data_IF_246092701057
#
_entry.id   IF_246092701057
#
_cell.length_a   1.000
_cell.length_b   1.000
_cell.length_c   1.000
_cell.angle_alpha   90.00
_cell.angle_beta   90.00
_cell.angle_gamma   90.00
#
_symmetry.space_group_name_H-M   'P 1'
#
loop_
_entity.id
_entity.type
_entity.pdbx_description
1 polymer ?
#
# COMPACT_ATOMS: atom_id res chain seq x y z
N UNK A 1 15.56 22.87 2.58
CA UNK A 1 15.05 22.92 0.85
C UNK A 1 15.49 22.11 -0.47
N UNK A 2 15.37 20.75 -0.28
CA UNK A 2 15.15 20.25 -1.93
C UNK A 2 14.99 21.09 -2.90
N UNK A 3 15.79 20.94 -3.66
CA UNK A 3 15.88 21.42 -5.40
C UNK A 3 14.72 20.74 -6.03
N UNK A 4 14.09 20.43 -6.62
CA UNK A 4 13.47 20.26 -7.67
C UNK A 4 14.00 20.58 -8.88
N UNK A 5 14.80 20.15 -10.12
CA UNK A 5 15.29 20.16 -10.98
C UNK A 5 14.24 19.71 -12.21
N UNK A 6 13.33 20.23 -13.07
CA UNK A 6 12.70 19.52 -14.08
C UNK A 6 13.37 20.01 -15.28
N UNK A 7 13.98 19.03 -15.83
CA UNK A 7 15.08 19.01 -17.31
C UNK A 7 13.46 19.30 -18.31
N UNK A 8 13.20 20.20 -19.29
CA UNK A 8 12.29 19.92 -20.12
C UNK A 8 12.10 19.01 -20.94
N UNK A 9 13.46 18.34 -21.86
CA UNK A 9 13.68 18.09 -22.26
C UNK A 9 13.72 16.11 -21.68
N UNK A 10 13.65 16.13 -20.82
CA UNK A 10 13.29 14.60 -20.00
C UNK A 10 12.10 14.40 -19.81
N UNK A 11 11.45 15.72 -19.98
CA UNK A 11 9.75 15.43 -19.28
C UNK A 11 9.24 15.10 -21.20
N UNK A 12 9.78 15.41 -22.11
CA UNK A 12 8.98 15.64 -22.83
C UNK A 12 9.26 14.29 -23.83
N UNK A 13 10.73 13.66 -22.93
CA UNK A 13 10.97 11.78 -23.84
C UNK A 13 10.21 11.25 -23.08
N UNK A 14 10.65 11.29 -21.74
CA UNK A 14 8.92 10.36 -20.57
C UNK A 14 7.55 10.93 -21.02
N UNK A 15 7.29 11.65 -21.56
CA UNK A 15 5.97 11.55 -22.62
C UNK A 15 5.50 11.02 -23.51
N UNK A 16 6.61 11.33 -24.44
CA UNK A 16 6.61 9.82 -25.73
C UNK A 16 6.50 8.67 -25.37
N UNK A 17 7.71 8.33 -24.28
CA UNK A 17 7.70 6.99 -24.07
C UNK A 17 6.52 6.49 -22.99
N UNK A 18 5.61 7.23 -22.40
CA UNK A 18 4.18 6.74 -21.81
C UNK A 18 3.76 6.86 -22.85
N UNK A 19 3.10 7.85 -23.75
CA UNK A 19 2.42 7.45 -24.86
C UNK A 19 2.73 6.06 -25.94
N UNK A 20 3.87 5.83 -25.98
CA UNK A 20 4.21 4.28 -26.51
C UNK A 20 3.76 3.57 -26.18
N UNK A 21 4.17 3.30 -24.62
CA UNK A 21 3.76 2.43 -23.94
C UNK A 21 2.24 1.87 -23.73
N UNK A 22 1.33 2.94 -23.79
CA UNK A 22 -0.32 3.26 -24.03
C UNK A 22 -0.93 2.59 -25.39
N UNK A 23 -0.30 2.73 -26.38
CA UNK A 23 -0.41 2.50 -27.96
C UNK A 23 0.22 0.84 -27.85
N UNK A 24 0.80 0.73 -27.61
CA UNK A 24 1.68 -0.73 -27.03
C UNK A 24 0.60 -1.82 -26.98
N UNK A 25 0.19 -1.50 -25.12
CA UNK A 25 -1.34 -1.92 -24.27
C UNK A 25 -2.25 -1.91 -25.26
N UNK A 26 -2.84 -0.86 -26.01
CA UNK A 26 -4.44 -0.94 -26.04
C UNK A 26 -4.16 -1.72 -27.60
N UNK A 27 -2.90 -1.95 -28.34
CA UNK A 27 -2.94 -2.76 -29.25
C UNK A 27 -2.83 -4.16 -28.71
N UNK A 28 -2.31 -4.71 -28.01
CA UNK A 28 -2.32 -6.05 -27.45
C UNK A 28 -3.85 -6.38 -27.15
N UNK A 29 -4.13 -5.49 -25.86
CA UNK A 29 -5.91 -5.75 -25.62
C UNK A 29 -6.54 -6.17 -27.04
N UNK A 30 -6.71 -5.31 -27.70
CA UNK A 30 -7.24 -5.17 -28.97
C UNK A 30 -7.21 -6.33 -29.49
N UNK A 31 -5.67 -6.82 -29.82
CA UNK A 31 -5.63 -8.20 -30.20
C UNK A 31 -5.70 -9.17 -29.90
N UNK A 32 -6.02 -9.58 -28.56
CA UNK A 32 -6.97 -10.59 -27.38
C UNK A 32 -8.29 -10.46 -27.85
N UNK A 33 -8.61 -9.67 -27.65
CA UNK A 33 -10.28 -9.34 -27.28
C UNK A 33 -11.16 -10.45 -28.01
N UNK A 34 -11.20 -10.81 -28.99
CA UNK A 34 -12.05 -11.94 -29.60
C UNK A 34 -11.82 -13.31 -28.76
N UNK A 35 -10.45 -13.75 -28.61
CA UNK A 35 -9.88 -14.73 -27.89
C UNK A 35 -10.29 -14.68 -26.66
N UNK A 36 -10.58 -13.65 -25.81
CA UNK A 36 -11.15 -13.82 -24.29
C UNK A 36 -12.64 -13.68 -24.22
N UNK A 37 -13.20 -12.87 -24.92
CA UNK A 37 -14.92 -12.43 -25.06
C UNK A 37 -15.98 -13.65 -25.91
N UNK A 38 -15.41 -14.17 -26.73
CA UNK A 38 -15.90 -15.31 -27.49
C UNK A 38 -15.46 -16.64 -27.27
N UNK A 39 -15.72 -17.37 -25.99
CA UNK A 39 -14.57 -18.22 -25.42
C UNK A 39 -15.94 -19.27 -25.86
N UNK A 40 -15.61 -20.46 -26.38
CA UNK A 40 -16.33 -21.57 -27.24
C UNK A 40 -16.15 -22.27 -26.31
N UNK A 41 -17.66 -22.87 -26.24
CA UNK A 41 -17.89 -24.24 -25.03
C UNK A 41 -16.99 -25.37 -25.56
N UNK A 42 -16.91 -25.81 -24.08
CA UNK A 42 -15.75 -27.08 -24.78
C UNK A 42 -16.34 -28.18 -25.03
N UNK A 43 -17.37 -28.80 -24.89
CA UNK A 43 -18.80 -29.93 -24.89
C UNK A 43 -20.12 -28.88 -25.02
N UNK A 44 -20.77 -29.92 -26.04
CA UNK A 44 -22.14 -29.65 -26.30
C UNK A 44 -23.15 -29.86 -24.91
N UNK A 45 -22.60 -29.60 -23.92
CA UNK A 45 -23.43 -29.24 -22.64
C UNK A 45 -23.82 -28.21 -22.28
N UNK A 46 -24.73 -28.04 -21.59
CA UNK A 46 -25.43 -27.10 -20.36
C UNK A 46 -23.74 -26.24 -19.37
N UNK A 47 -23.21 -27.19 -18.43
CA UNK A 47 -21.99 -26.62 -18.00
C UNK A 47 -20.39 -25.88 -19.05
N UNK A 48 -20.58 -27.23 -19.85
CA UNK A 48 -19.54 -26.14 -20.76
C UNK A 48 -19.85 -24.95 -21.67
N UNK A 49 -21.29 -24.70 -21.74
CA UNK A 49 -21.47 -23.32 -22.42
C UNK A 49 -21.66 -22.44 -21.59
N UNK A 50 -22.27 -22.89 -20.22
CA UNK A 50 -22.49 -21.86 -19.01
C UNK A 50 -20.94 -21.29 -18.78
N UNK A 51 -20.06 -22.13 -17.97
CA UNK A 51 -18.22 -22.19 -17.94
C UNK A 51 -17.82 -20.87 -19.25
N UNK A 52 -18.38 -21.20 -20.59
CA UNK A 52 -17.33 -20.40 -21.56
C UNK A 52 -18.09 -18.88 -21.89
N UNK A 53 -19.47 -18.77 -21.27
CA UNK A 53 -20.29 -17.92 -20.81
C UNK A 53 -19.94 -17.10 -19.68
N UNK A 54 -19.26 -17.41 -18.63
CA UNK A 54 -18.96 -16.82 -18.20
C UNK A 54 -17.47 -16.18 -18.37
N UNK A 55 -16.66 -16.73 -18.88
CA UNK A 55 -15.37 -16.40 -19.36
C UNK A 55 -15.23 -15.57 -20.33
N UNK A 56 -16.35 -15.56 -21.38
CA UNK A 56 -16.93 -14.59 -21.91
C UNK A 56 -17.10 -13.06 -21.42
N UNK A 57 -17.90 -13.06 -20.97
CA UNK A 57 -18.25 -11.86 -19.96
C UNK A 57 -17.53 -11.51 -19.17
N UNK A 58 -16.44 -12.14 -18.16
CA UNK A 58 -15.74 -11.74 -17.72
C UNK A 58 -14.27 -10.78 -18.54
N UNK A 59 -13.74 -11.55 -19.60
CA UNK A 59 -13.24 -10.91 -21.30
C UNK A 59 -14.23 -9.27 -21.80
N UNK A 60 -15.49 -9.02 -21.61
CA UNK A 60 -16.06 -8.38 -22.01
C UNK A 60 -15.76 -7.14 -20.56
N UNK A 61 -16.01 -7.76 -19.94
CA UNK A 61 -16.10 -6.64 -18.52
C UNK A 61 -14.46 -6.07 -18.46
N UNK A 62 -13.54 -6.51 -18.75
CA UNK A 62 -11.90 -6.93 -19.01
C UNK A 62 -11.66 -5.38 -20.16
N UNK A 63 -12.21 -5.75 -20.98
CA UNK A 63 -11.99 -5.31 -22.28
C UNK A 63 -13.11 -3.48 -22.16
N UNK A 64 -13.97 -3.60 -21.48
CA UNK A 64 -14.46 -2.64 -20.85
C UNK A 64 -13.95 -1.46 -20.17
N UNK A 65 -13.33 -2.05 -19.02
CA UNK A 65 -12.43 -1.50 -18.24
C UNK A 65 -11.00 -0.83 -19.03
N UNK A 66 -10.32 -1.81 -19.82
CA UNK A 66 -9.17 -1.53 -20.60
C UNK A 66 -9.63 0.13 -21.65
N UNK A 67 -10.76 -0.13 -21.86
CA UNK A 67 -11.12 0.89 -22.30
C UNK A 67 -11.23 2.14 -22.01
N UNK A 68 -11.33 2.49 -20.58
CA UNK A 68 -11.67 3.29 -19.66
C UNK A 68 -10.49 3.75 -19.54
N UNK A 69 -9.58 2.91 -19.50
CA UNK A 69 -8.10 2.80 -18.34
C UNK A 69 -7.55 3.34 -19.95
N UNK A 70 -7.56 3.37 -20.98
CA UNK A 70 -6.66 3.90 -22.08
C UNK A 70 -7.37 5.68 -22.30
N UNK A 71 -8.48 5.96 -22.55
CA UNK A 71 -9.27 6.85 -22.37
C UNK A 71 -8.33 8.13 -21.10
N UNK A 72 -8.80 7.36 -19.77
CA UNK A 72 -7.68 7.73 -18.89
C UNK A 72 -6.03 8.35 -19.57
N UNK A 73 -5.46 7.53 -19.70
CA UNK A 73 -4.13 7.44 -20.38
C UNK A 73 -4.10 7.91 -21.31
N UNK A 74 -4.51 8.21 -22.56
CA UNK A 74 -4.68 9.68 -23.26
C UNK A 74 -4.66 11.33 -22.39
N UNK A 75 -5.37 11.06 -21.45
CA UNK A 75 -5.74 12.35 -20.80
C UNK A 75 -4.67 12.62 -19.71
N UNK A 76 -4.06 11.87 -19.48
CA UNK A 76 -2.70 11.40 -18.65
C UNK A 76 -1.45 12.38 -19.24
N UNK A 77 -1.65 11.73 -20.03
CA UNK A 77 -0.09 11.72 -21.53
C UNK A 77 -0.77 13.55 -21.90
N UNK A 78 -2.28 13.80 -22.56
CA UNK A 78 -2.14 15.46 -22.69
C UNK A 78 -2.07 16.18 -21.93
N UNK A 79 -2.20 15.77 -20.16
CA UNK A 79 -1.95 16.72 -19.04
C UNK A 79 -0.38 16.77 -19.05
N UNK A 80 0.33 16.03 -19.02
CA UNK A 80 1.72 15.64 -18.52
C UNK A 80 2.36 16.67 -19.58
N UNK A 81 2.04 16.73 -21.04
CA UNK A 81 2.45 17.22 -21.91
C UNK A 81 2.20 19.08 -22.06
N UNK A 82 0.90 19.30 -21.76
CA UNK A 82 1.06 21.02 -20.98
C UNK A 82 1.80 20.96 -19.97
N UNK A 83 1.90 20.13 -18.70
CA UNK A 83 2.85 20.61 -17.89
C UNK A 83 4.30 20.44 -17.99
N UNK A 84 4.63 19.50 -19.17
CA UNK A 84 6.27 20.09 -19.62
C UNK A 84 6.07 21.48 -20.73
N UNK A 85 5.19 21.57 -21.04
CA UNK A 85 5.23 23.02 -22.00
C UNK A 85 5.40 24.55 -21.05
N UNK A 86 4.19 23.98 -19.62
CA UNK A 86 4.48 24.74 -18.79
C UNK A 86 5.63 25.22 -17.96
N UNK A 87 6.44 24.04 -18.18
CA UNK A 87 7.96 24.40 -17.60
C UNK A 87 8.68 24.81 -18.50
N UNK A 88 8.49 24.86 -19.83
CA UNK A 88 9.26 25.55 -20.61
C UNK A 88 9.13 26.73 -20.96
N UNK A 89 7.66 27.17 -20.79
CA UNK A 89 7.24 28.52 -20.99
C UNK A 89 8.03 29.11 -19.30
N UNK A 90 7.48 28.87 -18.25
CA UNK A 90 8.15 29.08 -16.80
C UNK A 90 9.86 29.74 -17.07
N UNK A 91 11.23 28.58 -17.84
CA UNK A 91 12.35 28.85 -17.95
C UNK A 91 12.40 30.15 -19.25
N UNK A 92 11.11 30.54 -20.04
CA UNK A 92 11.41 31.16 -20.92
C UNK A 92 11.38 32.78 -20.27
N UNK A 93 10.30 32.19 -19.44
CA UNK A 93 9.74 33.61 -18.75
C UNK A 93 10.96 34.16 -17.85
N UNK A 94 11.38 33.42 -16.82
CA UNK A 94 12.56 33.19 -16.40
C UNK A 94 14.16 34.44 -16.94
N UNK A 95 14.54 33.53 -17.73
CA UNK A 95 14.94 33.87 -19.05
C UNK A 95 14.89 35.45 -19.63
N UNK A 96 13.71 35.75 -19.66
CA UNK A 96 12.88 37.28 -19.92
C UNK A 96 13.12 38.47 -18.66
N UNK A 97 13.07 37.42 -17.48
CA UNK A 97 13.01 38.12 -16.82
C UNK A 97 14.96 38.61 -16.49
N UNK A 98 15.13 37.99 -16.05
CA UNK A 98 17.06 37.76 -16.02
C UNK A 98 17.63 38.84 -17.25
N UNK A 99 16.98 39.00 -18.39
CA UNK A 99 17.51 39.40 -19.47
C UNK A 99 17.12 41.30 -19.37
N UNK A 100 15.51 41.39 -18.80
CA UNK A 100 15.07 42.78 -18.33
C UNK A 100 16.05 43.19 -16.81
N UNK A 101 16.43 42.36 -15.99
CA UNK A 101 17.09 42.91 -14.55
C UNK A 101 18.28 43.01 -14.98
N UNK A 102 19.17 42.54 -16.27
CA UNK A 102 20.46 43.10 -16.84
C UNK A 102 20.29 44.34 -17.14
N UNK A 103 19.13 44.88 -18.19
CA UNK A 103 19.09 46.19 -18.18
C UNK A 103 18.37 47.02 -17.53
N UNK A 104 18.07 46.87 -16.55
CA UNK A 104 17.45 47.90 -15.32
C UNK A 104 17.80 48.32 -14.54
N UNK A 105 18.62 48.89 -14.16
CA UNK A 105 18.64 49.95 -12.81
C UNK A 105 17.01 51.03 -12.18
N UNK A 106 16.71 50.20 -11.42
CA UNK A 106 15.50 50.82 -10.46
C UNK A 106 14.06 50.40 -10.40
N UNK A 107 13.62 48.90 -11.08
CA UNK A 107 12.26 48.80 -10.95
C UNK A 107 11.80 47.48 -9.97
N UNK A 108 12.68 46.93 -8.87
CA UNK A 108 12.71 45.76 -8.15
C UNK A 108 11.21 46.00 -7.06
N UNK A 109 10.39 46.91 -6.83
CA UNK A 109 9.69 47.12 -5.79
C UNK A 109 8.63 46.95 -6.35
N UNK A 110 7.88 46.66 -7.83
CA UNK A 110 6.75 46.49 -8.19
C UNK A 110 6.82 45.11 -9.01
N UNK A 111 7.90 44.56 -9.05
CA UNK A 111 7.96 42.76 -9.42
C UNK A 111 7.42 41.77 -8.55
N UNK A 112 7.71 41.78 -6.87
CA UNK A 112 7.54 41.29 -6.46
C UNK A 112 6.01 41.23 -5.54
N UNK A 113 5.31 42.46 -5.73
CA UNK A 113 4.18 42.33 -5.61
C UNK A 113 3.06 41.43 -6.78
N UNK A 114 3.62 40.89 -7.78
CA UNK A 114 2.21 40.49 -8.80
C UNK A 114 2.89 38.95 -8.73
N UNK A 115 4.38 37.87 -8.12
CA UNK A 115 4.56 37.03 -7.91
C UNK A 115 3.51 36.41 -6.78
N UNK A 116 3.37 37.09 -5.52
CA UNK A 116 2.65 36.71 -4.62
C UNK A 116 1.15 36.47 -4.70
N UNK A 117 0.77 37.18 -5.77
CA UNK A 117 -0.88 37.05 -6.23
C UNK A 117 -1.35 35.74 -6.74
N UNK A 118 -0.07 35.55 -7.70
CA UNK A 118 -0.13 34.18 -8.77
C UNK A 118 0.23 32.92 -7.94
N UNK A 119 0.95 32.40 -7.21
CA UNK A 119 1.37 31.51 -6.16
C UNK A 119 0.16 30.94 -4.86
N UNK A 120 -0.81 31.88 -4.85
CA UNK A 120 -1.79 31.52 -4.30
C UNK A 120 -3.30 31.33 -5.32
N UNK A 121 -3.27 31.06 -6.45
CA UNK A 121 -4.06 30.81 -7.19
C UNK A 121 -4.52 29.28 -7.91
N UNK A 122 -4.38 28.61 -7.63
CA UNK A 122 -5.37 27.39 -8.24
C UNK A 122 -4.09 26.32 -8.99
N UNK A 123 -3.86 25.15 -7.93
CA UNK A 123 -3.32 24.16 -8.55
C UNK A 123 -2.78 23.19 -7.14
N UNK A 124 -3.65 21.86 -7.87
CA UNK A 124 -3.83 20.92 -6.52
C UNK A 124 -2.06 19.96 -6.82
N UNK A 125 -1.52 20.00 -5.81
CA UNK A 125 0.08 19.61 -6.18
C UNK A 125 -0.32 18.05 -7.03
N UNK A 126 0.74 17.89 -7.29
CA UNK A 126 0.77 16.59 -8.22
C UNK A 126 1.27 15.19 -7.61
N UNK A 127 1.24 15.69 -6.49
CA UNK A 127 1.15 14.21 -5.60
C UNK A 127 -0.12 13.61 -5.10
N UNK A 128 -1.20 14.23 -5.18
CA UNK A 128 -2.56 13.78 -5.15
C UNK A 128 -2.72 12.84 -6.58
N UNK A 129 -2.46 13.52 -7.80
CA UNK A 129 -2.60 13.09 -8.69
C UNK A 129 -2.23 11.25 -8.79
N UNK A 130 -1.32 11.08 -8.08
CA UNK A 130 -0.25 9.73 -8.21
C UNK A 130 -0.78 8.97 -6.94
N UNK A 131 -1.39 9.64 -5.84
CA UNK A 131 -1.91 8.93 -4.99
C UNK A 131 -3.22 8.34 -5.77
N UNK A 132 -3.68 8.86 -6.47
CA UNK A 132 -4.99 8.51 -6.95
C UNK A 132 -4.84 7.54 -8.26
N UNK A 133 -4.05 7.35 -8.53
CA UNK A 133 -3.29 6.40 -9.55
C UNK A 133 -2.65 4.87 -8.79
N UNK A 134 -2.31 4.56 -7.37
CA UNK A 134 -2.29 3.50 -6.54
C UNK A 134 -3.64 2.76 -6.42
N UNK A 135 -4.94 3.68 -5.92
CA UNK A 135 -5.96 3.49 -5.74
C UNK A 135 -6.49 3.32 -6.60
N UNK A 136 -6.44 3.12 -8.24
CA UNK A 136 -7.20 2.96 -9.59
C UNK A 136 -7.61 1.46 -9.42
N UNK A 137 -7.42 0.29 -8.95
CA UNK A 137 -8.13 -0.93 -9.06
C UNK A 137 -9.62 -1.06 -8.42
N UNK A 138 -9.47 0.18 -7.26
CA UNK A 138 -10.45 -0.16 -5.97
C UNK A 138 -11.52 1.39 -6.34
N UNK A 139 -10.84 2.52 -7.12
CA UNK A 139 -11.49 3.87 -7.35
C UNK A 139 -12.43 3.88 -8.24
N UNK A 140 -12.98 2.85 -8.85
CA UNK A 140 -14.30 2.53 -9.94
C UNK A 140 -15.78 1.97 -8.68
N UNK A 141 -14.94 1.44 -7.60
CA UNK A 141 -15.78 1.04 -6.79
C UNK A 141 -16.14 2.04 -5.75
N UNK A 142 -15.55 2.77 -5.28
CA UNK A 142 -15.25 4.00 -4.32
C UNK A 142 -16.19 5.23 -5.25
N UNK A 143 -15.99 5.67 -6.49
CA UNK A 143 -16.90 6.08 -7.24
C UNK A 143 -18.33 5.97 -7.56
N UNK A 144 -18.68 4.35 -7.63
CA UNK A 144 -20.11 3.70 -7.81
C UNK A 144 -21.33 4.85 -6.54
N UNK A 145 -20.83 5.10 -5.32
CA UNK A 145 -21.73 5.58 -5.02
C UNK A 145 -21.85 7.39 -4.93
N UNK A 146 -22.63 7.77 -5.64
CA UNK A 146 -23.31 9.19 -5.44
C UNK A 146 -24.11 9.66 -4.68
N UNK A 147 -23.49 9.19 -3.27
CA UNK A 147 -24.22 9.37 -2.29
C UNK A 147 -23.25 9.68 -1.26
N UNK A 148 -23.16 10.65 -0.76
CA UNK A 148 -22.82 11.62 0.83
C UNK A 148 -23.13 10.56 1.75
N UNK A 149 -22.86 9.14 1.73
CA UNK A 149 -23.46 8.41 3.39
C UNK A 149 -22.34 8.12 3.78
N UNK A 150 -22.24 8.66 5.42
CA UNK A 150 -20.93 7.86 5.69
C UNK A 150 -20.36 6.66 5.67
N UNK A 151 -19.30 6.22 5.18
CA UNK A 151 -18.91 5.02 5.26
C UNK A 151 -18.30 4.31 6.53
N UNK A 152 -18.70 5.55 7.55
CA UNK A 152 -18.53 4.96 9.21
C UNK A 152 -19.51 4.08 9.27
N UNK A 153 -20.55 3.75 8.85
CA UNK A 153 -21.94 3.10 9.08
C UNK A 153 -21.49 1.74 8.65
N UNK A 154 -21.82 1.04 9.94
CA UNK A 154 -21.48 -0.50 10.29
C UNK A 154 -22.04 -1.21 9.52
N UNK A 155 -23.44 -0.88 8.51
CA UNK A 155 -24.15 -1.55 7.94
C UNK A 155 -24.41 -0.88 6.02
N UNK A 156 -23.28 -0.58 6.16
CA UNK A 156 -22.86 -0.27 4.42
C UNK A 156 -23.26 -1.48 3.62
N UNK A 157 -24.04 -1.15 2.53
CA UNK A 157 -23.98 -2.25 1.77
C UNK A 157 -22.97 -3.01 0.87
N UNK A 158 -21.64 -1.63 0.52
CA UNK A 158 -20.43 -1.72 -0.10
C UNK A 158 -19.61 -2.70 0.72
N UNK A 159 -19.44 -2.91 2.07
CA UNK A 159 -19.06 -3.85 2.84
C UNK A 159 -19.13 -5.08 2.82
N UNK A 160 -20.33 -5.86 2.43
CA UNK A 160 -20.53 -6.70 2.17
C UNK A 160 -19.81 -7.37 0.62
N UNK A 161 -20.27 -6.58 -0.27
CA UNK A 161 -19.17 -6.72 -1.34
C UNK A 161 -17.84 -7.14 -1.38
N UNK A 162 -17.39 -6.79 -0.42
CA UNK A 162 -15.83 -7.32 -0.16
C UNK A 162 -15.90 -8.26 0.20
N UNK A 163 -16.30 -9.19 0.93
CA UNK A 163 -16.89 -10.29 1.73
C UNK A 163 -17.50 -11.82 0.42
N UNK A 164 -17.70 -11.07 -0.61
CA UNK A 164 -18.46 -11.81 -1.86
C UNK A 164 -17.63 -12.44 -3.07
N UNK A 165 -17.43 -13.28 -3.46
CA UNK A 165 -16.76 -13.65 -4.96
C UNK A 165 -17.22 -12.33 -5.80
N UNK A 166 -16.58 -12.64 -6.82
CA UNK A 166 -14.91 -12.39 -7.56
C UNK A 166 -14.20 -11.01 -6.41
N UNK A 167 -14.98 -10.30 -5.45
CA UNK A 167 -14.19 -9.44 -5.33
C UNK A 167 -13.67 -9.59 -3.81
N UNK A 168 -14.02 -10.74 -3.52
CA UNK A 168 -13.17 -11.75 -2.07
C UNK A 168 -12.09 -12.02 -2.31
N UNK A 169 -11.73 -12.33 -4.41
CA UNK A 169 -10.37 -12.78 -4.85
C UNK A 169 -9.56 -12.08 -4.59
N UNK A 170 -10.00 -10.82 -4.88
CA UNK A 170 -9.16 -9.42 -4.69
C UNK A 170 -8.64 -9.02 -3.48
N UNK A 171 -9.24 -8.57 -2.71
CA UNK A 171 -9.38 -8.12 -1.22
C UNK A 171 -10.51 -9.01 -0.27
N UNK A 172 -9.70 -10.16 0.56
CA UNK A 172 -10.85 -11.16 1.25
C UNK A 172 -9.68 -11.53 2.22
N UNK A 173 -10.32 -11.88 3.45
CA UNK A 173 -10.13 -12.62 4.36
C UNK A 173 -9.41 -14.26 4.39
N UNK A 174 -9.23 -15.10 3.21
CA UNK A 174 -8.82 -16.02 2.97
C UNK A 174 -7.94 -16.00 1.45
N UNK A 175 -7.26 -16.75 1.59
CA UNK A 175 -6.14 -16.72 0.23
C UNK A 175 -7.32 -17.52 -0.58
N UNK A 176 -6.53 -17.46 -2.15
CA UNK A 176 -7.04 -18.31 -3.17
C UNK A 176 -6.96 -19.75 -2.75
N UNK A 177 -7.53 -20.51 -2.46
CA UNK A 177 -7.12 -21.83 -2.75
C UNK A 177 -6.33 -22.59 -4.14
N UNK A 178 -6.75 -22.26 -5.22
CA UNK A 178 -5.72 -22.33 -5.94
C UNK A 178 -3.93 -21.93 -5.80
N UNK A 179 -4.10 -20.97 -5.16
CA UNK A 179 -2.51 -20.17 -5.30
C UNK A 179 -2.09 -21.41 -4.07
N UNK A 180 -2.73 -21.80 -2.90
CA UNK A 180 -2.11 -22.22 -1.95
C UNK A 180 -1.80 -23.96 -2.39
N UNK A 181 -3.01 -24.45 -3.26
CA UNK A 181 -2.85 -26.04 -3.77
C UNK A 181 -1.72 -25.77 -4.83
N UNK A 182 -1.31 -24.81 -5.45
CA UNK A 182 -0.10 -24.56 -6.80
C UNK A 182 1.55 -25.15 -5.71
N UNK A 183 0.88 -24.44 -5.06
CA UNK A 183 2.21 -24.11 -3.66
C UNK A 183 2.40 -25.72 -2.64
N UNK A 184 1.43 -26.75 -3.18
CA UNK A 184 1.46 -27.60 -1.90
C UNK A 184 0.92 -27.06 -0.38
N UNK A 185 0.24 -26.24 -0.36
CA UNK A 185 0.38 -25.33 1.13
C UNK A 185 -1.23 -26.05 1.99
N UNK A 186 -1.57 -26.50 3.00
CA UNK A 186 -2.50 -26.48 3.56
C UNK A 186 -2.73 -25.04 4.58
N UNK A 187 -4.12 -25.00 4.37
CA UNK A 187 -4.51 -23.57 4.69
C UNK A 187 -5.48 -23.77 6.33
N UNK A 188 -5.12 -23.50 7.25
CA UNK A 188 -6.45 -23.69 8.23
C UNK A 188 -6.91 -22.17 9.17
N UNK A 189 -7.79 -22.36 9.34
CA UNK A 189 -8.73 -21.00 9.99
C UNK A 189 -8.96 -21.25 11.34
N UNK A 190 -8.14 -20.53 12.24
CA UNK A 190 -8.21 -20.58 13.74
C UNK A 190 -8.69 -19.64 14.13
N UNK A 191 -8.71 -19.18 15.40
CA UNK A 191 -9.14 -18.34 16.58
C UNK A 191 -8.08 -17.51 17.67
N UNK A 192 -8.02 -16.72 17.79
CA UNK A 192 -6.92 -15.81 18.64
C UNK A 192 -8.16 -14.64 19.60
N UNK A 193 -8.44 -15.38 20.55
CA UNK A 193 -9.38 -14.22 21.48
C UNK A 193 -10.70 -13.74 20.77
N UNK A 194 -11.50 -14.48 19.69
CA UNK A 194 -12.25 -14.34 18.42
C UNK A 194 -11.88 -13.64 17.51
N UNK A 195 -10.44 -12.68 17.47
CA UNK A 195 -9.73 -12.80 16.20
C UNK A 195 -9.92 -13.88 15.09
N UNK A 196 -10.34 -13.69 13.90
CA UNK A 196 -9.43 -15.05 13.08
C UNK A 196 -8.42 -15.29 12.88
N UNK A 197 -7.40 -15.93 12.41
CA UNK A 197 -5.86 -16.02 12.14
C UNK A 197 -6.16 -17.29 10.87
N UNK A 198 -5.47 -16.55 9.50
CA UNK A 198 -5.37 -17.49 9.09
C UNK A 198 -3.57 -18.48 8.63
N UNK A 199 -3.68 -19.79 8.87
CA UNK A 199 -2.60 -20.19 8.75
C UNK A 199 -2.22 -20.65 7.68
N UNK A 200 -0.94 -20.66 6.91
CA UNK A 200 -0.23 -21.03 5.90
C UNK A 200 0.05 -21.89 6.62
N UNK A 201 0.53 -22.93 5.86
CA UNK A 201 1.35 -24.33 6.36
C UNK A 201 1.86 -24.66 4.91
N UNK A 202 3.54 -24.71 4.58
CA UNK A 202 3.98 -24.95 3.55
C UNK A 202 4.05 -26.64 3.58
N UNK A 203 4.40 -27.38 2.32
CA UNK A 203 4.46 -28.79 2.57
C UNK A 203 5.99 -29.24 3.26
N UNK A 204 6.68 -28.36 3.27
CA UNK A 204 7.77 -29.15 4.24
C UNK A 204 8.20 -27.75 5.43
N UNK A 205 7.23 -27.63 6.50
CA UNK A 205 7.34 -26.95 7.06
C UNK A 205 9.08 -26.48 8.06
N UNK A 206 9.59 -25.51 8.14
CA UNK A 206 11.26 -25.48 8.36
C UNK A 206 10.94 -24.97 10.63
N UNK A 207 9.97 -24.83 10.73
CA UNK A 207 9.52 -24.62 11.94
C UNK A 207 9.24 -23.19 12.62
N UNK A 208 9.49 -22.41 11.63
CA UNK A 208 9.62 -20.85 11.55
C UNK A 208 8.03 -20.14 11.30
N UNK A 209 7.60 -19.42 12.28
CA UNK A 209 6.45 -18.74 12.12
C UNK A 209 6.61 -16.97 11.72
N UNK A 210 5.83 -16.69 10.91
CA UNK A 210 5.69 -15.14 10.38
C UNK A 210 4.26 -14.81 10.87
N UNK A 211 4.21 -13.78 11.46
CA UNK A 211 3.20 -12.82 11.93
C UNK A 211 3.11 -11.85 11.35
N UNK A 212 2.06 -12.41 9.53
CA UNK A 212 1.96 -11.23 8.39
C UNK A 212 0.67 -10.55 8.73
N UNK A 213 0.74 -9.04 9.21
CA UNK A 213 -0.10 -8.13 9.30
C UNK A 213 -0.14 -7.08 8.32
N UNK A 214 -1.52 -7.53 7.98
CA UNK A 214 -1.93 -7.01 6.64
C UNK A 214 -1.94 -5.05 6.08
N UNK A 215 -1.76 -4.30 5.29
CA UNK A 215 -2.30 -3.30 5.01
C UNK A 215 -3.59 -2.87 4.86
N UNK A 216 -3.73 -1.73 4.09
CA UNK A 216 -5.23 -1.55 3.56
C UNK A 216 -5.93 -0.12 4.56
N UNK A 217 -5.23 0.64 5.07
CA UNK A 217 -5.60 1.81 5.98
C UNK A 217 -6.56 1.46 7.15
N UNK A 218 -6.31 0.24 7.22
CA UNK A 218 -7.21 -0.23 8.98
C UNK A 218 -8.74 -0.33 8.14
N UNK A 219 -9.20 -0.15 6.75
CA UNK A 219 -10.51 -0.19 6.32
C UNK A 219 -10.42 -1.22 5.52
N UNK A 220 -9.64 -1.77 4.99
CA UNK A 220 -9.72 -3.34 3.88
C UNK A 220 -9.04 -3.90 4.47
N UNK A 221 -9.75 -5.57 4.24
CA UNK A 221 -8.68 -6.77 4.62
C UNK A 221 -7.68 -7.17 3.31
N UNK A 222 -7.08 -8.04 3.61
CA UNK A 222 -5.57 -8.40 2.65
C UNK A 222 -6.58 -8.48 1.37
N UNK A 223 -5.60 -7.64 0.45
CA UNK A 223 -5.27 -7.87 -0.99
C UNK A 223 -4.69 -9.45 -1.70
N UNK A 224 -5.18 -9.85 -2.94
CA UNK A 224 -4.32 -10.70 -3.49
C UNK A 224 -3.14 -10.62 -3.70
N UNK A 225 -2.63 -9.21 -3.28
CA UNK A 225 -0.95 -9.29 -3.68
C UNK A 225 0.05 -9.69 -1.82
N UNK A 226 -1.30 -9.40 -1.05
CA UNK A 226 -0.61 -10.10 0.24
C UNK A 226 -0.56 -11.40 0.25
N UNK A 227 -1.52 -12.50 -0.14
CA UNK A 227 -1.93 -14.10 -0.43
C UNK A 227 -0.78 -13.90 -0.82
N UNK A 228 -0.38 -13.61 -1.94
CA UNK A 228 0.27 -14.27 -3.03
C UNK A 228 2.14 -13.99 -2.45
N UNK A 229 2.04 -12.76 -1.72
CA UNK A 229 3.41 -12.79 -0.82
C UNK A 229 3.54 -13.89 0.44
N UNK A 230 2.21 -13.87 1.37
CA UNK A 230 2.78 -14.68 2.17
C UNK A 230 2.82 -16.29 1.35
N UNK A 231 1.64 -16.80 0.49
CA UNK A 231 2.07 -17.72 0.10
C UNK A 231 3.48 -18.12 -0.70
N UNK A 232 3.76 -17.32 -1.10
CA UNK A 232 5.10 -17.16 -1.85
C UNK A 232 6.64 -17.56 -0.71
N UNK A 233 6.41 -16.55 0.02
CA UNK A 233 7.10 -16.99 1.60
C UNK A 233 6.89 -18.15 2.02
N UNK A 234 6.29 -18.69 2.33
CA UNK A 234 5.76 -19.83 3.27
C UNK A 234 6.52 -21.20 1.96
N UNK A 235 6.08 -20.93 0.67
CA UNK A 235 6.60 -22.21 -0.14
C UNK A 235 8.27 -22.22 0.08
N UNK A 236 8.63 -20.63 -0.70
CA UNK A 236 10.24 -20.66 -0.98
C UNK A 236 10.62 -21.29 0.73
N UNK A 237 10.54 -20.78 1.65
CA UNK A 237 11.21 -20.60 3.25
C UNK A 237 10.71 -21.99 3.99
N UNK A 238 9.76 -22.60 3.68
CA UNK A 238 9.26 -23.65 4.80
C UNK A 238 8.57 -22.26 5.93
N UNK A 239 9.24 -21.37 6.11
CA UNK A 239 7.85 -20.76 7.22
C UNK A 239 6.14 -21.06 7.46
N UNK A 240 5.89 -21.28 8.46
CA UNK A 240 4.08 -20.96 8.61
C UNK A 240 3.96 -19.75 9.05
N UNK A 241 3.32 -18.97 8.02
CA UNK A 241 2.88 -17.70 7.79
C UNK A 241 1.03 -17.83 8.77
N UNK A 242 1.01 -16.66 10.30
CA UNK A 242 -0.11 -16.25 10.68
C UNK A 242 -0.84 -15.20 10.25
N UNK A 243 -1.81 -15.14 9.74
CA UNK A 243 -1.90 -14.03 9.29
C UNK A 243 -3.61 -13.35 10.22
N UNK A 244 -2.89 -12.77 10.87
CA UNK A 244 -4.51 -11.85 11.86
C UNK A 244 -5.34 -11.18 10.29
N UNK A 245 -6.86 -11.82 10.97
CA UNK A 245 -7.82 -10.49 10.50
C UNK A 245 -8.41 -10.00 11.10
N UNK A 246 -7.60 -8.87 11.83
CA UNK A 246 -7.91 -8.25 12.61
C UNK A 246 -9.50 -7.05 12.40
N UNK A 247 -10.08 -6.33 13.35
CA UNK A 247 -11.78 -5.94 12.84
C UNK A 247 -11.05 -4.42 12.15
N UNK A 248 -11.64 -4.69 11.60
CA UNK A 248 -11.31 -3.14 10.91
C UNK A 248 -11.86 -1.91 11.39
N UNK A 249 -12.14 -0.74 10.93
CA UNK A 249 -12.38 0.65 11.81
C UNK A 249 -13.99 0.29 11.42
N UNK A 250 -14.84 0.10 11.01
CA UNK A 250 -15.78 -0.17 10.20
C UNK A 250 -16.55 -1.26 11.11
N UNK A 251 -16.41 -2.61 11.23
CA UNK A 251 -16.44 -3.39 12.15
C UNK A 251 -15.98 -3.15 13.82
N UNK A 252 -15.98 -1.83 14.22
CA UNK A 252 -15.59 -1.64 15.14
C UNK A 252 -14.12 -1.75 16.00
N UNK A 253 -13.49 -2.19 15.11
CA UNK A 253 -11.88 -1.77 15.06
C UNK A 253 -11.15 -0.90 16.00
N UNK A 254 -10.44 -0.77 16.50
CA UNK A 254 -10.15 0.23 17.39
C UNK A 254 -8.23 -0.09 17.87
N UNK A 255 -7.64 1.08 17.82
CA UNK A 255 -5.98 0.81 18.28
C UNK A 255 -5.90 0.09 19.78
N UNK A 256 -6.89 0.61 20.56
CA UNK A 256 -6.94 0.55 22.17
C UNK A 256 -7.63 -1.29 21.98
N UNK A 257 -7.87 -1.96 20.95
CA UNK A 257 -8.21 -3.53 21.28
C UNK A 257 -7.54 -4.25 20.68
N UNK A 258 -7.29 -3.92 18.93
CA UNK A 258 -6.27 -4.73 17.67
C UNK A 258 -4.96 -4.24 18.38
N UNK A 259 -3.84 -3.39 18.90
CA UNK A 259 -2.77 -3.83 19.22
C UNK A 259 -2.45 -4.39 20.29
N UNK A 260 -3.25 -4.37 21.49
CA UNK A 260 -3.29 -5.14 22.50
C UNK A 260 -3.16 -6.80 22.22
N UNK A 261 -4.50 -7.31 21.36
CA UNK A 261 -5.25 -8.45 21.01
C UNK A 261 -3.98 -8.66 20.38
N UNK A 262 -2.79 -7.86 19.44
CA UNK A 262 -2.08 -8.38 18.11
C UNK A 262 -0.63 -8.48 19.18
N UNK A 263 -0.87 -7.65 20.49
CA UNK A 263 0.62 -8.42 20.86
C UNK A 263 0.47 -9.47 21.80
N UNK A 264 -0.44 -9.98 22.26
CA UNK A 264 -1.04 -10.94 22.96
C UNK A 264 -0.72 -12.60 21.53
N UNK A 265 -1.57 -12.36 20.59
CA UNK A 265 -1.24 -13.00 19.74
C UNK A 265 0.53 -13.51 19.31
N UNK A 266 0.89 -12.92 19.24
CA UNK A 266 2.36 -13.01 19.18
C UNK A 266 3.20 -13.55 20.38
N UNK A 267 2.93 -12.73 21.39
CA UNK A 267 3.19 -12.98 22.74
C UNK A 267 2.80 -15.17 22.85
N UNK A 268 1.53 -15.40 22.64
CA UNK A 268 1.16 -17.45 22.66
C UNK A 268 2.09 -17.84 21.44
N UNK A 269 2.58 -17.35 19.98
CA UNK A 269 3.36 -17.85 19.46
C UNK A 269 5.15 -18.25 19.79
N UNK A 270 5.31 -16.88 20.23
CA UNK A 270 6.73 -16.67 20.97
C UNK A 270 6.52 -17.80 22.39
N UNK A 271 5.39 -17.90 22.95
CA UNK A 271 5.30 -18.94 24.24
C UNK A 271 5.55 -20.46 23.48
N UNK A 272 4.98 -20.52 22.44
CA UNK A 272 5.11 -22.00 22.01
C UNK A 272 6.10 -22.64 21.12
N UNK A 273 6.55 -21.63 20.09
CA UNK A 273 7.19 -21.61 19.37
C UNK A 273 8.99 -21.34 19.82
N UNK A 274 9.07 -20.69 20.91
CA UNK A 274 10.26 -19.92 21.10
C UNK A 274 10.46 -18.66 20.19
N UNK A 275 11.31 -17.56 20.82
CA UNK A 275 10.94 -16.35 20.20
C UNK A 275 11.99 -16.13 19.28
N UNK A 276 12.88 -17.16 19.14
CA UNK A 276 14.19 -17.53 18.02
C UNK A 276 13.47 -17.63 16.73
N UNK A 277 12.26 -18.45 16.50
CA UNK A 277 11.63 -18.98 15.53
C UNK A 277 10.34 -18.23 15.43
N UNK A 278 10.13 -16.83 15.47
CA UNK A 278 9.01 -16.38 15.59
C UNK A 278 9.48 -14.49 15.13
N UNK A 279 8.73 -14.59 13.68
CA UNK A 279 9.39 -13.02 13.60
C UNK A 279 7.48 -12.31 12.97
N UNK A 280 7.63 -10.69 12.85
CA UNK A 280 6.57 -10.51 12.28
C UNK A 280 7.07 -9.66 11.13
N UNK A 281 5.95 -9.61 10.32
CA UNK A 281 5.77 -8.64 8.93
C UNK A 281 4.73 -7.62 9.09
N UNK A 282 4.60 -6.04 8.53
CA UNK A 282 3.18 -5.53 8.28
C UNK A 282 3.29 -4.49 7.50
N UNK A 283 2.61 -4.09 6.58
CA UNK A 283 2.91 -2.81 5.43
C UNK A 283 2.06 -2.15 5.79
N UNK A 284 2.14 -0.69 5.44
CA UNK A 284 1.71 0.30 5.87
C UNK A 284 0.38 0.55 7.09
N UNK A 285 -0.76 0.10 7.20
CA UNK A 285 -1.59 -0.10 8.74
C UNK A 285 -1.01 -1.46 9.27
N UNK A 286 -0.99 -2.35 8.60
CA UNK A 286 -0.24 -3.64 9.58
C UNK A 286 1.14 -2.98 9.84
N UNK A 287 1.91 -2.45 9.30
CA UNK A 287 3.26 -1.89 9.70
C UNK A 287 2.59 -1.01 11.37
N UNK A 288 1.99 -0.26 11.12
CA UNK A 288 1.52 0.44 12.83
C UNK A 288 1.13 -0.70 13.84
N UNK A 289 0.30 -1.32 13.30
CA UNK A 289 0.00 -2.67 14.18
C UNK A 289 1.04 -3.06 14.45
N UNK A 290 1.99 -3.63 13.97
CA UNK A 290 2.93 -4.49 14.11
C UNK A 290 3.91 -3.70 14.98
N UNK A 291 4.19 -2.57 14.44
CA UNK A 291 5.08 -1.56 15.50
C UNK A 291 4.47 -0.99 16.83
N UNK A 292 3.44 -0.83 16.89
CA UNK A 292 2.31 -0.65 18.48
C UNK A 292 2.35 -1.94 18.67
N UNK A 293 2.05 -2.94 18.57
CA UNK A 293 1.97 -4.12 19.28
C UNK A 293 3.17 -4.92 19.66
N UNK A 294 4.43 -4.82 19.19
CA UNK A 294 5.72 -5.22 20.13
C UNK A 294 6.14 -3.49 20.75
N UNK A 295 5.53 -2.52 20.46
CA UNK A 295 6.10 -1.61 21.65
C UNK A 295 5.38 -2.12 23.17
N UNK A 296 3.70 -2.14 22.71
CA UNK A 296 2.94 -2.68 23.93
C UNK A 296 3.74 -4.15 24.69
N UNK A 297 4.12 -4.92 23.77
CA UNK A 297 4.12 -6.12 24.07
C UNK A 297 5.50 -6.24 25.65
N UNK A 298 6.68 -5.32 25.16
CA UNK A 298 7.66 -4.41 26.06
C UNK A 298 7.50 -3.41 27.06
N UNK A 299 5.98 -2.90 27.01
CA UNK A 299 5.55 -2.33 27.71
C UNK A 299 4.96 -3.07 28.96
N UNK A 300 4.59 -4.22 28.63
CA UNK A 300 3.92 -5.22 29.57
C UNK A 300 5.38 -5.82 30.20
N UNK A 301 6.65 -5.95 29.33
CA UNK A 301 7.56 -7.63 29.94
C UNK A 301 7.29 -8.62 29.49
N UNK A 302 6.42 -8.92 28.20
CA UNK A 302 6.04 -10.15 27.42
C UNK A 302 7.15 -10.50 26.73
N UNK A 303 7.72 -12.05 26.34
CA UNK A 303 8.71 -12.13 25.38
C UNK A 303 8.31 -11.75 23.71
N UNK A 304 9.12 -10.94 23.22
CA UNK A 304 8.97 -10.44 21.98
C UNK A 304 9.28 -11.20 21.02
N UNK A 305 8.77 -11.22 19.32
CA UNK A 305 9.38 -11.51 18.53
C UNK A 305 10.87 -11.58 18.33
N UNK A 306 11.93 -12.11 17.08
CA UNK A 306 12.95 -12.36 17.41
C UNK A 306 13.28 -10.98 16.06
N UNK A 307 12.38 -10.58 15.33
CA UNK A 307 12.83 -9.96 14.17
C UNK A 307 11.11 -9.05 13.48
N UNK A 308 11.04 -8.05 13.41
CA UNK A 308 10.34 -7.18 12.36
C UNK A 308 10.84 -6.34 10.74
N UNK A 309 10.01 -6.52 10.28
CA UNK A 309 10.41 -6.01 9.25
C UNK A 309 8.56 -5.12 9.03
N UNK A 310 9.08 -3.73 8.65
CA UNK A 310 8.21 -2.90 8.37
C UNK A 310 7.92 -2.36 6.65
N UNK A 311 7.05 -2.32 5.91
CA UNK A 311 6.78 -1.98 4.54
C UNK A 311 6.01 -0.91 4.95
N UNK A 312 6.36 0.10 4.69
CA UNK A 312 5.53 1.57 4.17
C UNK A 312 4.95 2.09 5.12
N UNK A 313 5.63 1.61 6.67
CA UNK A 313 4.79 2.17 7.77
C UNK A 313 3.68 3.26 8.17
N UNK A 314 2.51 3.32 8.20
CA UNK A 314 1.83 4.29 8.57
C UNK A 314 1.78 5.00 10.07
N UNK A 315 3.17 5.42 10.78
CA UNK A 315 3.35 5.54 11.83
C UNK A 315 2.43 6.91 12.46
N UNK A 316 2.56 7.77 11.72
CA UNK A 316 1.73 8.84 12.55
C UNK A 316 0.08 9.10 11.77
N UNK A 317 -0.86 9.04 12.13
CA UNK A 317 -2.12 8.87 11.64
C UNK A 317 -2.45 9.94 11.82
N UNK A 318 -2.27 10.90 12.71
CA UNK A 318 -2.43 12.37 13.15
C UNK A 318 -1.92 13.30 12.55
N UNK A 319 -0.75 13.18 11.64
CA UNK A 319 0.07 14.02 10.66
C UNK A 319 -0.91 15.09 10.44
N UNK A 320 -0.43 16.30 10.48
CA UNK A 320 -0.87 17.25 9.42
C UNK A 320 -1.05 17.57 7.72
N UNK A 321 0.24 16.54 7.50
CA UNK A 321 -0.70 16.27 6.10
C UNK A 321 -1.39 15.65 4.97
N UNK A 322 -1.85 14.37 5.97
CA UNK A 322 -2.95 14.20 5.82
C UNK A 322 -4.20 14.91 5.01
N UNK A 323 -5.03 13.97 4.32
CA UNK A 323 -6.11 14.65 3.83
C UNK A 323 -7.13 14.46 4.58
N UNK A 324 -8.49 15.08 4.86
CA UNK A 324 -10.11 15.01 5.41
C UNK A 324 -9.57 13.77 5.36
N UNK A 325 -9.73 12.73 4.51
CA UNK A 325 -10.49 11.19 4.62
C UNK A 325 -9.14 10.41 5.48
N UNK A 326 -7.81 10.62 5.23
CA UNK A 326 -6.91 10.05 5.86
C UNK A 326 -7.03 10.22 7.59
N UNK A 327 -7.54 11.71 7.53
CA UNK A 327 -7.85 11.89 9.16
C UNK A 327 -9.24 11.05 9.94
N UNK A 328 -9.96 11.09 9.20
CA UNK A 328 -11.69 10.30 9.70
C UNK A 328 -11.37 9.30 9.73
N UNK A 329 -10.48 8.26 9.27
CA UNK A 329 -10.24 6.87 9.23
C UNK A 329 -9.05 6.95 10.44
N UNK A 330 -8.07 7.98 10.66
CA UNK A 330 -7.39 8.29 11.60
C UNK A 330 -8.33 8.09 13.04
N UNK A 331 -9.38 9.29 13.18
CA UNK A 331 -10.39 9.30 14.54
C UNK A 331 -10.93 8.17 14.93
N UNK A 332 -11.39 7.36 13.59
CA UNK A 332 -12.26 6.23 13.89
C UNK A 332 -11.46 4.71 14.12
N UNK A 333 -10.25 4.75 13.77
CA UNK A 333 -8.51 4.34 13.93
C UNK A 333 -8.74 4.51 15.90
N UNK A 334 -7.96 5.36 16.32
CA UNK A 334 -7.93 6.07 17.22
C UNK A 334 -9.11 5.46 18.38
N UNK A 335 -9.98 5.89 17.78
CA UNK A 335 -11.40 5.23 18.98
C UNK A 335 -11.43 6.56 20.18
N UNK A 336 -11.61 5.92 21.48
CA UNK A 336 -11.14 7.08 22.56
C UNK A 336 -9.71 7.19 22.91
N UNK A 337 -8.64 6.83 22.52
CA UNK A 337 -7.73 7.18 22.25
C UNK A 337 -6.92 9.16 21.52
N UNK A 338 -6.14 9.24 22.16
CA UNK A 338 -5.41 10.52 21.42
C UNK A 338 -4.47 10.72 20.28
N UNK A 339 -4.72 11.04 18.99
CA UNK A 339 -4.35 10.11 17.81
C UNK A 339 -2.74 10.35 17.76
N UNK A 340 -1.65 10.90 18.98
CA UNK A 340 -0.55 11.05 19.40
C UNK A 340 -0.44 9.70 20.46
N UNK A 341 -1.29 9.14 20.86
CA UNK A 341 -1.15 7.71 21.84
C UNK A 341 -0.01 7.09 20.70
N UNK A 342 0.65 6.19 21.44
CA UNK A 342 1.82 4.86 21.07
C UNK A 342 0.65 3.75 20.46
N UNK A 343 -0.25 3.70 21.00
CA UNK A 343 -1.15 2.58 20.38
C UNK A 343 -1.43 2.76 18.72
N UNK A 344 -1.59 4.03 18.77
CA UNK A 344 -2.82 5.03 17.86
C UNK A 344 -1.44 5.13 16.68
N UNK A 345 -0.13 6.06 17.01
CA UNK A 345 0.54 6.37 16.27
C UNK A 345 1.89 5.58 17.20
N UNK A 346 2.70 4.52 16.14
CA UNK A 346 3.65 4.28 16.61
C UNK A 346 4.68 4.82 17.20
N UNK A 347 4.97 5.44 15.89
CA UNK A 347 6.13 7.47 16.17
C UNK A 347 6.47 7.79 17.35
N UNK A 348 5.45 7.81 18.38
CA UNK A 348 5.17 8.46 19.67
C UNK A 348 5.97 7.06 20.29
N UNK A 349 5.62 5.86 20.59
CA UNK A 349 6.60 5.28 21.30
C UNK A 349 7.89 4.63 21.64
N UNK A 350 7.98 4.28 22.71
CA UNK A 350 9.68 3.41 22.96
C UNK A 350 9.88 3.25 22.07
N UNK A 351 11.54 3.14 21.74
CA UNK A 351 12.16 2.01 20.76
C UNK A 351 13.21 1.12 21.68
N UNK A 352 12.85 1.25 23.24
CA UNK A 352 13.68 -0.15 23.66
C UNK A 352 13.44 -0.82 24.08
N UNK A 353 14.19 -1.52 23.74
CA UNK A 353 13.92 -3.33 23.94
C UNK A 353 12.94 -3.68 22.54
N UNK A 354 12.69 -3.07 21.72
CA UNK A 354 12.21 -3.90 20.23
C UNK A 354 13.57 -5.16 19.80
N UNK A 355 13.19 -5.39 19.22
CA UNK A 355 14.05 -6.87 18.08
C UNK A 355 14.33 -5.93 17.28
N UNK A 356 15.56 -6.22 16.34
CA UNK A 356 16.18 -5.72 15.44
C UNK A 356 14.86 -5.85 13.79
N UNK A 357 14.54 -4.34 13.54
CA UNK A 357 13.63 -3.80 13.13
C UNK A 357 14.04 -3.15 11.80
N UNK A 358 13.62 -4.04 10.32
CA UNK A 358 14.12 -3.09 9.21
C UNK A 358 12.83 -2.60 8.77
N UNK A 359 13.38 -1.33 8.14
CA UNK A 359 12.13 -0.50 7.65
C UNK A 359 12.24 0.09 6.11
N UNK A 360 11.25 -0.41 5.01
CA UNK A 360 11.70 -0.07 3.96
C UNK A 360 10.58 0.86 3.38
N UNK A 361 10.91 1.49 3.00
CA UNK A 361 10.29 3.11 2.44
C UNK A 361 10.64 3.46 0.98
N UNK A 362 9.26 4.25 0.36
CA UNK A 362 9.46 4.38 -1.12
C UNK A 362 10.16 6.38 -0.85
N UNK A 363 10.76 6.47 -1.79
CA UNK A 363 10.98 8.21 -2.00
C UNK A 363 9.90 9.10 -2.64
N UNK A 364 8.90 8.18 -3.25
CA UNK A 364 7.69 8.52 -3.42
C UNK A 364 6.14 8.59 -2.79
N UNK A 365 6.48 7.53 -1.67
CA UNK A 365 5.58 7.43 -0.39
C UNK A 365 5.46 8.46 0.44
N UNK A 366 4.15 9.15 0.60
CA UNK A 366 3.51 9.94 1.51
C UNK A 366 4.02 9.68 2.59
N UNK A 367 3.94 8.52 3.55
CA UNK A 367 4.71 8.41 4.42
C UNK A 367 6.13 8.21 4.87
N UNK A 368 6.91 8.37 3.01
CA UNK A 368 8.17 8.06 3.54
C UNK A 368 8.94 9.67 4.90
N UNK A 369 8.35 10.80 5.04
CA UNK A 369 8.55 11.48 6.14
C UNK A 369 8.57 11.06 7.15
N UNK A 370 7.48 10.22 7.55
CA UNK A 370 7.22 9.77 8.89
C UNK A 370 8.48 8.40 9.13
N UNK A 371 8.76 8.03 8.15
CA UNK A 371 9.75 6.89 8.41
C UNK A 371 11.15 7.56 8.59
N UNK A 372 12.00 8.35 8.26
CA UNK A 372 12.71 9.23 8.17
C UNK A 372 12.68 9.80 9.52
N UNK A 373 11.48 10.38 10.25
CA UNK A 373 11.55 10.34 11.68
C UNK A 373 12.18 9.22 12.60
N UNK A 374 11.07 8.48 12.62
CA UNK A 374 11.04 7.14 12.44
C UNK A 374 13.38 6.91 12.80
N UNK A 375 13.63 7.02 11.79
CA UNK A 375 15.07 6.69 11.34
C UNK A 375 15.86 7.70 12.60
N UNK A 376 15.46 8.88 12.30
CA UNK A 376 16.18 9.74 13.87
C UNK A 376 15.84 9.34 15.19
N UNK A 377 15.09 8.81 15.41
CA UNK A 377 14.70 8.67 16.35
C UNK A 377 15.53 7.31 17.26
N UNK A 378 15.85 6.44 16.33
CA UNK A 378 15.86 4.98 16.33
C UNK A 378 17.76 5.39 16.39
N UNK A 379 18.28 6.70 15.53
CA UNK A 379 19.62 6.66 16.04
C UNK A 379 19.82 7.44 16.79
N UNK A 380 19.19 8.39 17.47
CA UNK A 380 19.59 8.75 18.93
C UNK A 380 19.06 7.73 19.80
N UNK A 381 18.30 6.61 19.87
CA UNK A 381 17.84 5.80 21.13
C UNK A 381 19.22 4.51 20.34
N UNK A 382 19.69 4.46 19.86
CA UNK A 382 20.93 4.00 19.71
C UNK A 382 19.59 2.27 19.27
N UNK A 383 18.83 2.11 18.84
CA UNK A 383 17.62 1.40 18.70
C UNK A 383 18.07 0.35 17.38
N UNK A 384 17.95 -0.77 16.99
CA UNK A 384 18.59 -1.72 16.34
C UNK A 384 17.36 -1.81 15.02
N UNK A 385 17.90 -0.12 14.09
CA UNK A 385 16.57 -0.16 12.99
C UNK A 385 17.35 -0.20 12.10
N UNK A 386 17.19 -0.56 11.18
CA UNK A 386 17.69 -0.41 9.50
C UNK A 386 16.66 0.08 8.48
N UNK A 387 17.38 0.94 8.09
CA UNK A 387 16.70 1.47 6.72
C UNK A 387 16.65 1.40 5.35
N UNK A 388 15.70 1.07 4.48
CA UNK A 388 15.94 1.42 3.35
C UNK A 388 14.77 2.11 2.28
N UNK A 389 15.71 3.33 1.99
CA UNK A 389 14.68 4.08 1.07
C UNK A 389 15.11 3.62 -0.43
N UNK A 390 13.76 3.16 -0.95
CA UNK A 390 13.90 2.71 -2.33
C UNK A 390 13.77 4.16 -3.36
N UNK A 391 14.38 4.56 -4.06
CA UNK A 391 14.67 5.69 -5.36
C UNK A 391 13.15 5.70 -5.98
N UNK A 392 12.19 6.57 -6.36
CA UNK A 392 11.00 6.59 -7.04
C UNK A 392 9.96 5.29 -6.67
N UNK A 393 9.95 5.25 -5.72
CA UNK A 393 9.18 3.69 -5.31
C UNK A 393 7.90 4.52 -4.54
N UNK A 394 6.68 4.19 -4.72
CA UNK A 394 5.43 4.31 -4.25
C UNK A 394 5.20 3.92 -2.81
N UNK A 395 4.00 3.75 -2.40
CA UNK A 395 3.95 3.41 -1.24
C UNK A 395 3.09 2.16 -1.91
N UNK A 396 3.72 0.90 -0.42
CA UNK A 396 3.56 -0.56 -0.78
C UNK A 396 4.17 -0.85 -1.84
N UNK A 397 5.18 -0.37 -2.91
CA UNK A 397 5.64 -0.87 -3.68
C UNK A 397 6.72 -2.79 -3.78
N UNK A 398 6.87 -2.97 -2.38
CA UNK A 398 7.27 -3.80 -2.24
C UNK A 398 6.36 -4.72 -2.52
N UNK A 399 5.28 -4.82 -2.25
CA UNK A 399 3.98 -5.73 -2.78
C UNK A 399 3.30 -5.54 -4.24
N UNK A 400 3.09 -4.41 -4.37
CA UNK A 400 2.56 -3.70 -5.79
C UNK A 400 3.61 -3.36 -7.03
N UNK A 401 4.70 -3.24 -6.68
CA UNK A 401 5.51 -2.93 -8.31
C UNK A 401 6.52 -4.50 -8.17
N UNK A 402 6.69 -4.76 -9.34
CA UNK A 402 7.37 -5.40 -9.88
C UNK A 402 8.81 -5.75 -9.33
N UNK A 403 9.11 -4.57 -9.16
CA UNK A 403 10.93 -4.21 -8.54
C UNK A 403 10.62 -4.40 -7.20
N UNK A 404 9.35 -4.48 -6.53
CA UNK A 404 9.32 -5.13 -4.78
C UNK A 404 9.74 -6.45 -4.86
N UNK A 405 9.18 -7.38 -5.79
CA UNK A 405 9.78 -8.46 -5.54
C UNK A 405 11.01 -9.06 -5.90
N UNK A 406 11.86 -8.41 -5.81
CA UNK A 406 13.21 -7.88 -6.17
C UNK A 406 13.91 -8.15 -4.37
N UNK A 407 13.04 -7.67 -3.78
CA UNK A 407 13.23 -7.52 -2.03
C UNK A 407 12.75 -8.50 -1.51
N UNK A 408 12.32 -9.43 -2.14
CA UNK A 408 11.80 -10.61 -1.02
C UNK A 408 12.58 -11.36 -0.56
N UNK A 409 13.14 -11.66 -1.06
CA UNK A 409 14.75 -13.18 -0.72
C UNK A 409 15.51 -11.97 0.61
N UNK A 410 15.70 -10.99 0.33
CA UNK A 410 16.70 -10.13 1.33
C UNK A 410 15.57 -9.93 2.86
N UNK A 411 13.86 -9.59 2.08
CA UNK A 411 12.84 -9.47 3.39
C UNK A 411 13.40 -11.08 4.37
N UNK A 412 13.17 -11.85 3.67
CA UNK A 412 12.94 -12.95 4.13
C UNK A 412 14.42 -13.44 5.11
N UNK A 413 15.69 -12.96 4.96
CA UNK A 413 16.83 -13.38 5.99
C UNK A 413 16.82 -12.20 6.92
N UNK A 414 15.84 -11.09 6.24
CA UNK A 414 15.81 -10.22 7.92
C UNK A 414 15.10 -10.35 8.48
N UNK A 415 13.96 -11.64 8.09
CA UNK A 415 12.28 -12.20 9.07
C UNK A 415 13.47 -13.41 9.77
N UNK A 416 14.27 -13.60 9.33
CA UNK A 416 15.68 -15.23 9.88
C UNK A 416 14.91 -16.21 9.19
N UNK A 417 14.03 -16.37 8.29
CA UNK A 417 13.40 -17.52 7.70
C UNK A 417 13.74 -17.99 6.34
N UNK A 418 15.41 -17.49 6.37
CA UNK A 418 15.83 -17.86 5.06
C UNK A 418 16.49 -18.89 4.72
N UNK A 419 16.43 -20.08 4.12
CA UNK A 419 17.05 -21.06 3.80
C UNK A 419 18.15 -21.50 3.34
#
# INVERSE_FOLDING_TARGET
MSYVVALPETVSAATTDVASIGSLVATANRGVAGATTEVLAAAEDEVSAAIAALFSAHGQGYQALSAQAASFHERFVQTLTRAAGAYVAAEAANASVLDAFEQAPTSLATGFGRLANAVVADTPSLANRVQSAALWPVKPLLSLSGLETPLAAANNPLWQLLEDPPLAWYIGNAPSLYLTWLMGQTVQLGTYDGMRVVQITPAHPSGEYVVAIHGGGFILPPSIFHWINYSVTANATGATMEVPIYPLVWQGGTAGVVAPKMAGLMSSLVAEHGASNVSVIGDSAGGNIALAAVQHMVSQGDPVPSRMVLLSPWLDVGNPWHDAFDLQIAHMWAGNLPLNNYLVSPLYGSLAGLPPTYVYSGSWDQLAAQAAVLQQAAVAQGAPFRFVLANYQTHDWVLFSPWGLLYWPQINQELGIAA
#
